data_IF_522434434548
#
_entry.id   IF_522434434548
#
_cell.length_a   1.000
_cell.length_b   1.000
_cell.length_c   1.000
_cell.angle_alpha   90.00
_cell.angle_beta   90.00
_cell.angle_gamma   90.00
#
_symmetry.space_group_name_H-M   'P 1'
#
loop_
_entity.id
_entity.type
_entity.pdbx_description
1 polymer ?
#
# COMPACT_ATOMS: atom_id res chain seq x y z
N UNK A 1 24.78 -22.41 -49.59
CA UNK A 1 25.53 -21.66 -48.41
C UNK A 1 24.68 -21.04 -47.39
N UNK A 2 24.53 -21.66 -46.35
CA UNK A 2 23.49 -21.52 -45.24
C UNK A 2 23.31 -20.49 -44.76
N UNK A 3 21.89 -20.11 -44.84
CA UNK A 3 21.42 -18.49 -44.24
C UNK A 3 20.47 -19.18 -42.83
N UNK A 4 21.48 -19.50 -41.94
CA UNK A 4 20.53 -20.30 -40.67
C UNK A 4 21.43 -20.34 -39.60
N UNK A 5 21.59 -19.00 -38.64
CA UNK A 5 22.04 -19.05 -37.58
C UNK A 5 22.14 -18.11 -36.61
N UNK A 6 21.08 -17.01 -36.97
CA UNK A 6 21.49 -15.94 -35.97
C UNK A 6 20.30 -15.81 -34.95
N UNK A 7 19.69 -16.68 -34.86
CA UNK A 7 18.31 -16.35 -34.17
C UNK A 7 17.96 -16.78 -32.67
N UNK A 8 18.89 -17.43 -32.09
CA UNK A 8 18.59 -18.21 -30.78
C UNK A 8 19.07 -17.39 -29.50
N UNK A 9 20.00 -15.98 -29.54
CA UNK A 9 20.58 -15.68 -28.78
C UNK A 9 19.54 -14.36 -28.14
N UNK A 10 18.64 -13.44 -29.31
CA UNK A 10 18.14 -12.44 -28.76
C UNK A 10 16.74 -12.71 -27.75
N UNK A 11 16.18 -13.94 -28.52
CA UNK A 11 15.09 -14.62 -27.36
C UNK A 11 15.36 -14.56 -26.27
N UNK A 12 16.39 -15.38 -25.97
CA UNK A 12 16.84 -15.78 -24.76
C UNK A 12 17.70 -14.62 -23.87
N UNK A 13 18.20 -13.16 -24.70
CA UNK A 13 18.41 -12.45 -24.01
C UNK A 13 17.26 -11.32 -23.16
N UNK A 14 16.11 -11.51 -24.69
CA UNK A 14 14.71 -10.82 -23.96
C UNK A 14 14.09 -11.63 -22.43
N UNK A 15 14.62 -12.84 -22.66
CA UNK A 15 13.81 -13.63 -21.53
C UNK A 15 14.28 -13.37 -20.20
N UNK A 16 15.87 -13.00 -20.30
CA UNK A 16 16.54 -12.59 -19.23
C UNK A 16 16.26 -11.28 -18.56
N UNK A 17 15.70 -10.51 -19.42
CA UNK A 17 15.28 -8.89 -18.96
C UNK A 17 14.39 -8.53 -18.74
N UNK A 18 13.36 -9.23 -19.18
CA UNK A 18 11.55 -9.23 -19.04
C UNK A 18 11.45 -10.17 -18.08
N UNK A 19 10.08 -9.99 -16.80
CA UNK A 19 9.69 -10.89 -16.38
C UNK A 19 8.48 -11.00 -17.03
N UNK A 20 7.74 -13.19 -16.51
CA UNK A 20 6.67 -12.79 -17.47
C UNK A 20 4.57 -12.26 -17.74
N UNK A 21 5.45 -11.11 -16.90
CA UNK A 21 4.38 -10.14 -17.08
C UNK A 21 4.79 -8.99 -17.93
N UNK A 22 5.97 -9.08 -18.50
CA UNK A 22 6.57 -7.78 -19.22
C UNK A 22 7.45 -7.16 -18.77
N UNK A 23 7.50 -7.27 -17.61
CA UNK A 23 7.70 -6.24 -16.75
C UNK A 23 9.62 -6.38 -16.88
N UNK A 24 10.20 -5.36 -16.41
CA UNK A 24 11.80 -5.23 -16.89
C UNK A 24 12.21 -5.47 -15.22
N UNK A 25 13.11 -7.07 -15.84
CA UNK A 25 13.50 -8.29 -14.65
C UNK A 25 15.16 -6.83 -14.41
N UNK A 26 15.56 -6.27 -15.38
CA UNK A 26 16.81 -5.46 -15.34
C UNK A 26 16.68 -4.05 -15.55
N UNK A 27 17.36 -3.14 -14.81
CA UNK A 27 17.86 -1.96 -15.49
C UNK A 27 18.27 -1.40 -16.61
N UNK A 28 17.83 -1.49 -17.75
CA UNK A 28 18.48 -0.75 -18.97
C UNK A 28 19.69 -0.33 -18.96
N UNK A 29 20.18 0.70 -18.59
CA UNK A 29 21.08 1.35 -18.14
C UNK A 29 22.24 1.52 -17.18
N UNK A 30 21.64 0.33 -16.37
CA UNK A 30 22.55 -0.05 -15.00
C UNK A 30 21.65 -1.21 -14.52
N UNK A 31 22.05 -2.23 -14.65
CA UNK A 31 21.54 -3.50 -14.06
C UNK A 31 20.45 -3.41 -13.12
N UNK A 32 21.44 -2.85 -11.88
CA UNK A 32 20.80 -3.14 -10.22
C UNK A 32 19.98 -1.62 -9.86
N UNK A 33 19.58 -0.79 -10.99
CA UNK A 33 19.29 0.36 -10.77
C UNK A 33 18.22 1.18 -12.02
N UNK A 34 16.72 0.60 -11.83
CA UNK A 34 15.54 1.17 -12.57
C UNK A 34 15.51 3.11 -12.44
N UNK A 35 15.31 3.08 -13.94
CA UNK A 35 14.91 4.09 -13.95
C UNK A 35 13.25 5.01 -13.61
N UNK A 36 12.76 5.72 -13.82
CA UNK A 36 11.36 5.94 -13.03
C UNK A 36 10.02 5.55 -14.30
N UNK A 37 10.61 5.57 -15.14
CA UNK A 37 9.98 4.46 -16.25
C UNK A 37 9.72 2.88 -16.28
N UNK A 38 10.78 2.39 -15.93
CA UNK A 38 11.02 1.34 -15.35
C UNK A 38 10.21 1.06 -14.09
N UNK A 39 10.31 1.64 -13.61
CA UNK A 39 9.68 1.29 -12.17
C UNK A 39 8.33 1.67 -12.10
N UNK A 40 7.75 2.61 -12.98
CA UNK A 40 6.50 3.18 -13.52
C UNK A 40 6.02 1.25 -14.07
N UNK A 41 6.34 0.71 -15.22
CA UNK A 41 5.61 -0.09 -15.80
C UNK A 41 5.93 -1.48 -14.67
N UNK A 42 7.00 -1.94 -13.81
CA UNK A 42 6.89 -2.58 -12.95
C UNK A 42 5.62 -2.66 -12.11
N UNK A 43 5.21 -1.43 -12.00
CA UNK A 43 4.25 -0.74 -11.17
C UNK A 43 2.72 -1.15 -11.56
N UNK A 44 3.13 -0.65 -13.25
CA UNK A 44 1.45 -1.13 -14.13
C UNK A 44 1.10 -2.61 -14.32
N UNK A 45 1.99 -3.57 -14.60
CA UNK A 45 2.13 -4.79 -14.75
C UNK A 45 1.76 -5.51 -13.22
N UNK A 46 2.07 -5.03 -11.85
CA UNK A 46 1.59 -5.79 -10.29
C UNK A 46 0.31 -4.87 -10.14
N UNK A 47 -0.04 -3.69 -10.71
CA UNK A 47 -1.45 -3.38 -10.92
C UNK A 47 -2.70 -4.13 -11.42
N UNK A 48 -2.18 -4.57 -12.56
CA UNK A 48 -2.97 -5.80 -13.76
C UNK A 48 -3.28 -6.62 -13.31
N UNK A 49 -2.65 -7.05 -12.37
CA UNK A 49 -2.63 -8.38 -11.41
C UNK A 49 -3.69 -8.68 -10.41
N UNK A 50 -3.35 -7.13 -9.71
CA UNK A 50 -4.53 -6.97 -8.81
C UNK A 50 -6.10 -6.40 -8.91
N UNK A 51 -6.21 -5.94 -10.09
CA UNK A 51 -7.30 -5.73 -10.90
C UNK A 51 -7.94 -6.82 -11.31
N UNK A 52 -6.83 -8.05 -11.91
CA UNK A 52 -7.61 -9.10 -12.13
C UNK A 52 -7.99 -10.23 -10.98
N UNK A 53 -7.39 -10.06 -10.02
CA UNK A 53 -7.42 -10.51 -8.65
C UNK A 53 -8.99 -11.09 -8.31
N UNK A 54 -9.62 -12.23 -8.03
CA UNK A 54 -11.32 -12.77 -7.65
C UNK A 54 -11.31 -11.29 -6.46
N UNK A 55 -12.72 -11.80 -6.36
CA UNK A 55 -13.19 -11.14 -4.89
C UNK A 55 -12.21 -11.60 -3.72
N UNK A 56 -12.24 -12.73 -3.61
CA UNK A 56 -12.03 -13.67 -2.44
C UNK A 56 -10.25 -13.03 -2.13
N UNK A 57 -9.71 -13.30 -3.42
CA UNK A 57 -8.36 -13.08 -2.99
C UNK A 57 -8.22 -12.08 -2.60
N UNK A 58 -8.49 -10.73 -3.07
CA UNK A 58 -8.46 -9.31 -2.54
C UNK A 58 -9.16 -8.98 -1.22
N UNK A 59 -9.91 -10.19 -0.82
CA UNK A 59 -10.86 -9.80 0.76
C UNK A 59 -9.85 -10.53 1.57
N UNK A 60 -9.52 -11.86 1.60
CA UNK A 60 -8.64 -12.46 1.94
C UNK A 60 -7.15 -12.52 2.13
N UNK A 61 -6.54 -11.86 1.38
CA UNK A 61 -5.15 -10.82 1.00
C UNK A 61 -5.42 -9.28 2.22
N UNK A 62 -6.18 -8.93 2.09
CA UNK A 62 -7.01 -7.62 2.51
C UNK A 62 -6.92 -7.92 4.53
N UNK A 63 -7.39 -9.27 4.53
CA UNK A 63 -7.73 -9.65 6.10
C UNK A 63 -6.29 -10.22 6.29
N UNK A 64 -5.47 -10.79 6.00
CA UNK A 64 -4.10 -11.19 6.15
C UNK A 64 -3.30 -10.06 6.66
N UNK A 65 -3.63 -8.21 5.67
CA UNK A 65 -2.51 -7.74 5.70
C UNK A 65 -3.04 -6.76 7.30
N UNK A 66 -4.91 -7.25 7.60
CA UNK A 66 -5.16 -6.51 8.67
C UNK A 66 -4.65 -7.42 9.92
N UNK A 67 -4.50 -8.29 9.83
CA UNK A 67 -3.77 -9.11 10.92
C UNK A 67 -2.51 -8.55 11.08
N UNK A 68 -1.33 -8.10 9.86
CA UNK A 68 0.03 -7.94 10.06
C UNK A 68 -0.35 -6.73 10.64
N UNK A 69 -1.19 -5.50 10.46
CA UNK A 69 -1.11 -4.33 11.14
C UNK A 69 -1.41 -4.82 12.74
N UNK A 70 -2.19 -5.72 12.95
CA UNK A 70 -2.34 -5.84 14.23
C UNK A 70 -1.06 -6.42 15.25
N UNK A 71 0.53 -7.03 14.30
CA UNK A 71 1.43 -7.06 15.10
C UNK A 71 1.84 -5.42 15.48
N UNK A 72 1.82 -4.29 14.30
CA UNK A 72 2.39 -3.41 14.36
C UNK A 72 1.92 -2.81 15.69
N UNK A 73 0.75 -2.99 15.85
CA UNK A 73 -0.12 -2.15 17.49
C UNK A 73 0.09 -2.74 18.40
N UNK A 74 0.44 -4.54 18.80
CA UNK A 74 0.90 -5.48 19.62
C UNK A 74 2.54 -4.77 19.65
N UNK A 75 3.47 -4.33 19.25
CA UNK A 75 4.69 -3.90 19.35
C UNK A 75 4.85 -2.48 19.76
N UNK A 76 3.89 -1.45 19.03
CA UNK A 76 4.28 -0.56 19.68
C UNK A 76 3.76 -0.14 21.10
N UNK A 77 2.26 -0.81 21.44
CA UNK A 77 1.84 -0.65 22.93
C UNK A 77 2.69 -1.35 23.75
N UNK A 78 3.23 -2.32 23.42
CA UNK A 78 4.23 -3.67 24.08
C UNK A 78 5.68 -2.52 24.78
N UNK A 79 6.12 -1.97 23.46
CA UNK A 79 7.43 -1.54 24.22
C UNK A 79 7.08 0.14 24.32
N UNK A 80 5.95 0.29 24.34
CA UNK A 80 5.14 2.11 25.00
C UNK A 80 5.34 1.76 26.16
N UNK A 81 4.40 0.60 26.58
CA UNK A 81 4.30 0.18 28.28
C UNK A 81 6.09 -0.03 28.85
N UNK A 82 6.88 -0.56 28.21
CA UNK A 82 8.31 -0.87 28.65
C UNK A 82 8.54 0.58 28.74
N UNK A 83 8.41 1.31 28.16
CA UNK A 83 9.69 2.21 27.68
C UNK A 83 8.92 3.47 28.92
N UNK A 84 7.48 4.00 28.63
CA UNK A 84 6.88 4.63 29.63
C UNK A 84 7.44 6.30 29.58
N UNK A 85 8.00 7.36 30.10
CA UNK A 85 7.85 8.51 30.04
C UNK A 85 9.69 8.83 30.47
N UNK A 86 10.09 8.14 29.49
CA UNK A 86 11.92 8.44 29.77
C UNK A 86 12.02 9.43 29.09
N UNK A 87 11.79 10.30 28.33
CA UNK A 87 12.09 11.83 28.15
C UNK A 87 12.04 11.59 26.61
N UNK A 88 13.21 12.67 26.20
CA UNK A 88 13.00 13.09 24.89
C UNK A 88 13.59 11.77 23.66
N UNK A 89 14.23 10.46 24.20
CA UNK A 89 14.61 9.37 23.93
C UNK A 89 13.33 8.68 23.51
N UNK A 90 12.37 8.61 24.38
CA UNK A 90 11.26 7.58 24.15
C UNK A 90 10.71 8.09 23.09
N UNK A 91 10.89 9.05 22.44
CA UNK A 91 9.89 8.95 21.01
C UNK A 91 10.69 8.52 19.71
N UNK A 92 11.74 8.36 20.04
CA UNK A 92 12.61 7.31 19.16
C UNK A 92 12.41 5.85 19.64
N UNK A 93 12.44 5.74 20.82
CA UNK A 93 12.65 4.03 21.00
C UNK A 93 11.25 3.41 20.93
N UNK A 94 9.62 4.25 21.70
CA UNK A 94 8.41 3.41 21.29
C UNK A 94 8.17 2.98 20.29
N UNK A 95 8.13 3.58 19.25
CA UNK A 95 8.14 3.09 17.91
C UNK A 95 8.51 1.76 17.32
N UNK A 96 9.88 1.55 17.83
CA UNK A 96 10.94 0.60 17.26
C UNK A 96 10.24 -1.33 16.90
N UNK A 97 9.20 -1.40 17.39
CA UNK A 97 8.50 -2.67 16.99
C UNK A 97 7.43 -2.51 15.86
N UNK A 98 6.68 -1.38 15.21
CA UNK A 98 5.98 -0.65 14.90
C UNK A 98 5.67 -1.23 13.55
N UNK A 99 6.90 -0.89 12.21
CA UNK A 99 7.18 -1.46 11.27
C UNK A 99 7.01 -2.83 11.07
N UNK A 100 7.05 -4.11 11.70
CA UNK A 100 6.81 -4.99 11.71
C UNK A 100 5.90 -5.22 11.40
N UNK A 101 4.68 -5.19 11.53
CA UNK A 101 3.71 -5.54 10.79
C UNK A 101 3.66 -5.08 9.13
N UNK A 102 4.21 -4.11 8.77
CA UNK A 102 3.89 -3.36 7.57
C UNK A 102 5.61 -4.42 6.60
N UNK A 103 6.25 -4.79 7.53
CA UNK A 103 7.45 -5.79 6.79
C UNK A 103 6.54 -7.26 6.57
N UNK A 104 5.81 -7.55 7.24
CA UNK A 104 5.22 -8.98 7.06
C UNK A 104 4.19 -8.57 5.77
N UNK A 105 3.27 -7.46 5.93
CA UNK A 105 2.54 -7.08 4.62
C UNK A 105 3.73 -7.34 3.28
N UNK A 106 4.19 -6.45 2.89
CA UNK A 106 5.38 -5.86 2.12
C UNK A 106 5.65 -7.13 1.26
N UNK A 107 6.42 -7.72 2.82
CA UNK A 107 7.37 -9.64 1.36
C UNK A 107 5.79 -10.28 1.52
N UNK A 108 4.91 -10.74 2.26
CA UNK A 108 3.92 -11.63 2.36
C UNK A 108 2.85 -11.16 1.08
N UNK A 109 3.24 -9.95 0.08
CA UNK A 109 2.25 -9.59 -0.60
C UNK A 109 1.16 -9.31 -0.27
N UNK A 110 0.89 -9.36 0.89
CA UNK A 110 -0.31 -8.82 1.33
C UNK A 110 -1.56 -7.67 0.83
N UNK A 111 -2.69 -7.52 0.49
CA UNK A 111 -3.07 -6.09 -0.20
C UNK A 111 -3.60 -5.30 1.26
N UNK A 112 -3.11 -4.33 1.44
CA UNK A 112 -3.13 -3.22 2.14
C UNK A 112 -4.02 -1.77 1.64
N UNK A 113 -4.92 -1.17 1.78
CA UNK A 113 -5.53 -0.29 1.10
C UNK A 113 -4.71 1.10 0.86
N UNK A 114 -3.96 1.41 1.69
CA UNK A 114 -3.06 2.45 1.53
C UNK A 114 -2.01 1.99 0.46
N UNK A 115 -1.45 0.64 0.19
CA UNK A 115 -0.35 0.29 -0.64
C UNK A 115 -1.09 0.30 -1.91
N UNK A 116 -2.25 -0.22 -2.05
CA UNK A 116 -2.89 -0.44 -3.25
C UNK A 116 -3.54 0.98 -3.65
N UNK A 117 -2.96 2.04 -3.44
CA UNK A 117 -3.40 3.57 -3.76
C UNK A 117 -2.79 3.28 -5.00
N UNK A 118 -1.73 3.60 -5.09
CA UNK A 118 -0.51 3.99 -6.49
C UNK A 118 -1.10 3.14 -7.94
N UNK A 119 -1.08 1.32 -7.46
CA UNK A 119 -0.64 0.93 -8.70
C UNK A 119 -2.04 0.86 -9.77
N UNK A 120 -3.66 0.75 -9.11
CA UNK A 120 -4.79 0.61 -9.55
C UNK A 120 -5.05 1.91 -10.26
N UNK A 121 -4.54 3.26 -9.75
CA UNK A 121 -5.09 4.51 -9.66
C UNK A 121 -4.33 4.73 -11.02
N UNK A 122 -2.92 4.07 -11.23
CA UNK A 122 -1.97 4.55 -12.31
C UNK A 122 -2.57 3.85 -13.60
N UNK A 123 -3.39 2.86 -13.58
CA UNK A 123 -4.43 1.99 -14.42
C UNK A 123 -5.80 3.18 -15.18
N UNK A 124 -6.20 3.51 -13.89
CA UNK A 124 -7.08 4.18 -14.08
C UNK A 124 -6.85 5.80 -14.86
N UNK A 125 -5.47 6.23 -14.57
CA UNK A 125 -4.67 7.70 -14.87
C UNK A 125 -4.77 7.63 -16.39
N UNK A 126 -4.35 5.81 -16.52
CA UNK A 126 -3.75 5.88 -18.43
C UNK A 126 -4.62 5.14 -19.15
N UNK A 127 -6.12 5.04 -18.13
CA UNK A 127 -7.17 4.43 -19.06
C UNK A 127 -7.49 3.27 -19.45
N UNK A 128 -6.40 2.29 -19.03
CA UNK A 128 -6.41 0.75 -18.86
C UNK A 128 -7.10 -0.12 -18.12
N UNK A 129 -7.57 1.05 -17.17
CA UNK A 129 -8.74 0.33 -16.38
C UNK A 129 -9.71 1.67 -16.32
N UNK A 130 -11.15 0.82 -15.30
CA UNK A 130 -12.56 1.60 -14.99
C UNK A 130 -12.28 1.94 -13.50
N UNK A 131 -13.16 3.23 -13.65
CA UNK A 131 -13.19 3.57 -12.42
C UNK A 131 -14.03 2.45 -11.45
N UNK A 132 -14.91 2.26 -12.06
CA UNK A 132 -15.42 1.24 -10.88
C UNK A 132 -14.41 -0.15 -10.94
N UNK A 133 -13.96 -0.23 -11.46
CA UNK A 133 -12.87 -1.90 -11.18
C UNK A 133 -11.64 -0.92 -9.83
N UNK A 134 -11.32 -0.22 -9.97
CA UNK A 134 -10.73 0.27 -8.74
C UNK A 134 -11.35 0.70 -7.27
N UNK A 135 -12.60 0.82 -7.57
CA UNK A 135 -13.41 1.08 -5.90
C UNK A 135 -13.78 -0.45 -5.84
N UNK A 136 -13.87 -1.08 -6.49
CA UNK A 136 -13.80 -2.80 -6.44
C UNK A 136 -13.08 -3.31 -5.77
N UNK A 137 -11.68 -2.79 -6.05
CA UNK A 137 -10.31 -3.26 -5.27
C UNK A 137 -10.36 -2.51 -3.82
N UNK A 138 -10.23 -1.29 -3.85
CA UNK A 138 -10.41 -0.16 -2.72
C UNK A 138 -11.48 -0.85 -1.77
N UNK A 139 -12.53 -1.60 -2.39
CA UNK A 139 -13.67 -1.88 -1.51
C UNK A 139 -13.26 -2.94 -0.92
N UNK A 140 -12.61 -4.03 -1.43
CA UNK A 140 -12.69 -5.47 -1.04
C UNK A 140 -11.97 -5.39 0.22
N UNK A 141 -10.38 -4.64 -0.33
CA UNK A 141 -8.75 -4.80 0.29
C UNK A 141 -9.36 -4.16 2.19
N UNK A 142 -10.03 -2.41 1.50
CA UNK A 142 -10.02 -1.63 2.31
C UNK A 142 -10.74 -2.86 3.70
N UNK A 143 -12.19 -3.94 3.34
CA UNK A 143 -13.02 -4.30 4.03
C UNK A 143 -12.51 -5.28 4.65
N UNK A 144 -11.50 -6.16 4.00
CA UNK A 144 -10.85 -6.92 4.42
C UNK A 144 -9.50 -6.78 5.84
N UNK A 145 -8.73 -5.31 5.25
CA UNK A 145 -8.23 -4.58 6.50
C UNK A 145 -8.80 -4.58 7.83
N UNK A 146 -9.73 -4.15 7.38
CA UNK A 146 -10.65 -3.84 8.33
C UNK A 146 -10.91 -4.77 9.46
N UNK A 147 -11.71 -5.94 8.90
CA UNK A 147 -11.90 -7.40 9.24
C UNK A 147 -10.77 -7.47 10.09
N UNK A 148 -9.72 -7.86 9.26
CA UNK A 148 -8.71 -8.36 9.93
C UNK A 148 -7.89 -7.93 11.23
N UNK A 149 -8.04 -6.13 11.16
CA UNK A 149 -7.45 -5.35 12.05
C UNK A 149 -8.41 -5.24 13.14
N UNK A 150 -9.70 -5.72 12.68
CA UNK A 150 -10.78 -5.67 14.13
C UNK A 150 -11.17 -6.59 15.10
N UNK A 151 -10.80 -7.66 14.09
CA UNK A 151 -10.34 -9.31 14.86
C UNK A 151 -9.43 -8.93 15.88
N UNK A 152 -8.26 -8.40 15.13
CA UNK A 152 -7.09 -8.27 16.24
C UNK A 152 -7.05 -7.19 17.48
N UNK A 153 -7.74 -6.39 16.96
CA UNK A 153 -8.17 -5.29 18.08
C UNK A 153 -9.15 -5.76 19.35
N UNK A 154 -10.42 -6.30 18.63
CA UNK A 154 -10.81 -7.03 19.66
C UNK A 154 -10.36 -7.93 20.35
N UNK A 155 -9.84 -8.80 19.84
CA UNK A 155 -8.66 -9.52 20.83
C UNK A 155 -7.48 -9.10 22.01
N UNK A 156 -7.17 -8.10 21.32
CA UNK A 156 -6.34 -7.18 21.99
C UNK A 156 -7.01 -6.64 23.50
N UNK A 157 -8.30 -6.12 23.06
CA UNK A 157 -9.10 -5.31 24.43
C UNK A 157 -9.56 -6.20 25.35
N UNK A 158 -9.78 -7.45 24.73
CA UNK A 158 -11.02 -8.64 25.56
C UNK A 158 -10.17 -9.21 25.90
N UNK A 159 -8.78 -9.92 26.06
CA UNK A 159 -7.62 -11.11 26.11
C UNK A 159 -6.74 -10.95 26.81
N UNK A 160 -5.86 -11.61 27.69
CA UNK A 160 -4.42 -11.48 28.17
C UNK A 160 -3.77 -11.13 27.42
N UNK A 161 -3.81 -11.01 26.22
CA UNK A 161 -2.50 -10.60 25.19
C UNK A 161 -1.53 -9.67 25.36
N UNK A 162 -2.65 -8.59 25.76
CA UNK A 162 -1.90 -7.56 26.85
C UNK A 162 -2.09 -7.24 28.31
N UNK A 163 -1.49 -7.32 29.07
CA UNK A 163 -1.41 -6.61 29.98
C UNK A 163 -2.26 -5.52 30.96
N UNK A 164 -2.99 -5.37 31.91
CA UNK A 164 -3.43 -4.05 32.24
C UNK A 164 -2.85 -3.17 31.79
N UNK A 165 -1.17 -2.83 32.01
CA UNK A 165 -0.72 -2.15 31.86
C UNK A 165 -0.29 -1.37 30.41
N UNK A 166 -0.47 -2.15 29.70
CA UNK A 166 -0.31 -1.97 28.15
C UNK A 166 -1.63 -1.99 27.68
N UNK A 167 -2.61 -2.03 27.82
CA UNK A 167 -4.12 -2.14 27.65
C UNK A 167 -4.39 -0.57 27.44
N UNK A 168 -4.17 -0.05 29.39
CA UNK A 168 -3.89 1.38 29.46
C UNK A 168 -3.26 2.46 28.53
N UNK A 169 -1.91 1.68 27.75
CA UNK A 169 -1.33 2.55 27.56
C UNK A 169 -1.69 2.47 26.00
N UNK A 170 -2.33 1.52 25.25
CA UNK A 170 -3.54 1.50 23.96
C UNK A 170 -4.05 2.64 24.17
N UNK A 171 -5.16 2.40 25.21
CA UNK A 171 -6.46 3.52 25.45
C UNK A 171 -6.21 5.22 25.17
N UNK A 172 -4.79 4.98 25.78
CA UNK A 172 -4.10 6.30 26.65
C UNK A 172 -3.80 7.07 24.80
N UNK A 173 -2.96 6.30 24.48
CA UNK A 173 -2.91 6.46 22.43
C UNK A 173 -3.81 7.23 21.73
N UNK A 174 -5.00 6.21 21.49
CA UNK A 174 -6.22 5.99 20.90
C UNK A 174 -6.92 7.28 21.21
N UNK A 175 -6.97 7.64 22.64
CA UNK A 175 -7.90 8.54 23.13
C UNK A 175 -7.11 10.08 22.96
N UNK A 176 -6.02 10.25 23.10
CA UNK A 176 -4.90 11.49 22.13
C UNK A 176 -5.08 11.34 21.20
N UNK A 177 -5.31 10.17 20.48
CA UNK A 177 -5.30 10.84 18.72
C UNK A 177 -6.43 11.47 18.47
N UNK A 178 -7.64 11.17 19.06
CA UNK A 178 -8.95 11.91 19.10
C UNK A 178 -8.95 13.86 19.74
N UNK A 179 -7.75 13.82 20.56
CA UNK A 179 -7.96 15.37 20.71
C UNK A 179 -6.92 16.19 19.69
N UNK A 180 -6.64 15.52 18.55
CA UNK A 180 -6.43 15.99 17.78
C UNK A 180 -7.01 16.61 16.69
N UNK A 181 -7.04 18.11 16.22
CA UNK A 181 -8.56 18.41 15.20
C UNK A 181 -8.24 17.75 14.33
N UNK A 182 -9.61 17.77 13.67
CA UNK A 182 -10.17 17.29 12.15
C UNK A 182 -9.17 17.83 11.06
N UNK A 183 -8.41 18.95 11.02
CA UNK A 183 -7.83 19.47 9.75
C UNK A 183 -6.41 18.79 10.44
N UNK A 184 -5.71 19.15 11.61
CA UNK A 184 -4.91 18.35 12.09
C UNK A 184 -4.50 17.01 11.84
N UNK A 185 -5.71 16.11 12.02
CA UNK A 185 -5.75 14.52 11.36
C UNK A 185 -5.85 14.66 10.39
N UNK A 186 -6.23 15.42 9.36
CA UNK A 186 -6.20 15.21 7.94
C UNK A 186 -4.91 15.12 7.79
N UNK A 187 -4.15 16.44 7.54
CA UNK A 187 -2.82 16.85 6.90
C UNK A 187 -1.68 15.62 7.36
N UNK A 188 -1.97 15.14 8.98
CA UNK A 188 -1.18 14.26 9.68
C UNK A 188 -1.41 12.77 8.44
N UNK A 189 -2.77 12.76 8.12
CA UNK A 189 -3.13 11.51 7.43
C UNK A 189 -2.03 11.85 5.88
N UNK A 190 -2.65 12.94 5.31
CA UNK A 190 -1.58 13.19 3.78
C UNK A 190 -0.18 12.82 3.66
N UNK A 191 0.43 13.67 5.14
CA UNK A 191 1.89 12.66 5.30
C UNK A 191 2.05 11.34 4.87
N UNK A 192 1.11 10.61 5.77
CA UNK A 192 1.41 9.28 5.82
C UNK A 192 0.78 8.50 4.67
N UNK A 193 0.16 9.11 4.33
CA UNK A 193 -0.74 8.53 2.70
C UNK A 193 0.93 8.66 1.98
N UNK A 194 1.77 9.98 1.65
CA UNK A 194 2.68 9.97 1.04
C UNK A 194 3.63 9.19 1.37
N UNK A 195 3.94 8.94 2.21
CA UNK A 195 5.36 8.19 2.82
C UNK A 195 4.73 6.53 2.57
N UNK A 196 3.57 5.71 2.23
CA UNK A 196 3.41 4.92 1.41
C UNK A 196 3.32 4.81 0.38
N UNK A 197 2.46 5.67 -0.22
CA UNK A 197 2.82 5.69 -1.23
C UNK A 197 4.24 5.78 -2.17
N UNK A 198 5.29 6.58 -1.60
CA UNK A 198 6.50 6.50 -1.96
C UNK A 198 6.92 5.29 -1.64
N UNK A 199 6.51 4.62 -0.39
CA UNK A 199 7.39 3.23 0.18
C UNK A 199 6.74 2.27 -1.38
N UNK A 200 5.48 2.32 -2.28
CA UNK A 200 5.13 1.63 -2.84
C UNK A 200 6.30 1.57 -4.14
N UNK A 201 5.99 3.01 -4.82
CA UNK A 201 7.51 3.40 -5.57
C UNK A 201 9.17 3.04 -5.59
N UNK A 202 9.19 3.36 -4.00
CA UNK A 202 10.59 2.78 -3.92
C UNK A 202 10.56 0.79 -3.77
N UNK A 203 10.20 0.48 -3.06
CA UNK A 203 9.78 -1.08 -3.23
C UNK A 203 9.35 -1.58 -4.68
N UNK A 204 9.00 -1.32 -5.56
CA UNK A 204 8.84 -1.59 -7.04
C UNK A 204 10.77 -1.15 -7.68
N UNK A 205 11.08 0.05 -7.51
CA UNK A 205 12.18 -0.02 -7.25
C UNK A 205 13.60 -0.71 -7.09
N UNK A 206 12.70 -1.53 -5.80
CA UNK A 206 13.95 -2.96 -5.18
C UNK A 206 13.98 -4.04 -5.44
N UNK A 207 15.29 -4.73 -5.87
CA UNK A 207 15.54 -6.45 -6.14
C UNK A 207 15.42 -7.13 -5.14
N UNK A 208 16.07 -7.22 -4.07
CA UNK A 208 16.07 -7.79 -3.07
C UNK A 208 15.45 -7.80 -1.57
N UNK A 209 15.58 -8.92 -1.39
CA UNK A 209 14.67 -8.97 -0.14
C UNK A 209 14.88 -8.18 1.07
N UNK A 210 15.93 -7.87 1.63
CA UNK A 210 16.82 -7.26 2.34
C UNK A 210 16.84 -5.94 2.15
N UNK A 211 16.92 -5.01 1.17
CA UNK A 211 16.80 -3.95 0.82
C UNK A 211 15.67 -3.27 1.23
N UNK A 212 14.44 -4.31 0.36
CA UNK A 212 12.82 -4.07 0.97
C UNK A 212 12.41 -4.44 2.31
N UNK A 213 12.94 -4.72 2.95
CA UNK A 213 12.54 -5.15 4.61
C UNK A 213 13.29 -3.58 5.19
N UNK A 214 14.17 -3.30 4.45
CA UNK A 214 15.01 -1.96 5.23
C UNK A 214 14.70 -0.67 5.01
N UNK A 215 13.94 -0.56 3.44
CA UNK A 215 12.76 0.64 3.18
C UNK A 215 11.92 0.95 3.81
N UNK A 216 11.44 -0.64 3.94
CA UNK A 216 9.82 -0.64 4.93
C UNK A 216 10.01 -0.32 6.08
N UNK A 217 11.05 -0.61 6.38
CA UNK A 217 10.90 -0.28 7.92
C UNK A 217 11.46 1.35 8.30
N UNK A 218 12.56 1.58 7.51
CA UNK A 218 12.59 3.34 8.12
C UNK A 218 11.69 3.80 7.35
N UNK A 219 10.91 3.23 6.66
CA UNK A 219 10.00 4.86 5.83
C UNK A 219 8.70 4.49 6.45
N UNK A 220 7.71 3.89 7.52
CA UNK A 220 6.88 2.86 8.16
C UNK A 220 7.39 3.41 9.52
N UNK A 221 8.25 3.13 10.01
CA UNK A 221 9.11 4.15 11.18
C UNK A 221 9.06 5.73 11.20
N UNK A 222 9.03 5.99 10.46
CA UNK A 222 8.85 7.93 10.16
C UNK A 222 6.85 7.87 10.88
N UNK A 223 6.54 7.61 10.49
CA UNK A 223 5.00 7.60 10.85
C UNK A 223 4.55 8.08 12.53
N UNK A 224 4.79 6.88 13.14
CA UNK A 224 4.67 7.04 14.15
C UNK A 224 5.75 7.93 15.09
N UNK A 225 7.08 7.83 14.62
CA UNK A 225 7.56 9.14 15.55
C UNK A 225 7.44 10.14 15.19
N UNK A 226 6.81 10.82 13.87
CA UNK A 226 6.71 11.89 13.12
C UNK A 226 4.95 12.15 14.02
N UNK A 227 4.55 11.15 14.20
CA UNK A 227 3.08 11.37 14.94
C UNK A 227 2.13 11.62 13.64
N UNK A 228 2.22 10.89 12.82
CA UNK A 228 0.82 10.51 11.81
C UNK A 228 0.15 9.84 11.78
N UNK A 229 -1.20 9.61 11.45
CA UNK A 229 -1.81 9.15 10.94
C UNK A 229 -2.47 8.13 10.11
N UNK A 230 -1.75 6.64 9.60
CA UNK A 230 -2.28 5.93 8.76
C UNK A 230 -3.65 5.33 8.95
N UNK A 231 -4.67 5.03 8.16
CA UNK A 231 -5.71 4.89 7.97
C UNK A 231 -5.75 3.62 8.69
N UNK A 232 -5.74 2.17 8.55
CA UNK A 232 -5.24 1.00 8.96
C UNK A 232 -4.81 0.67 10.76
N UNK A 233 -3.63 1.59 10.69
CA UNK A 233 -3.19 1.25 12.01
C UNK A 233 -4.57 2.33 12.93
N UNK A 234 -4.76 3.23 12.52
CA UNK A 234 -5.98 4.24 13.51
C UNK A 234 -7.27 3.46 13.40
N UNK A 235 -7.76 2.44 12.43
CA UNK A 235 -8.74 2.06 12.14
C UNK A 235 -8.90 0.80 13.66
N UNK A 236 -7.40 0.65 13.71
CA UNK A 236 -6.89 -0.44 14.98
C UNK A 236 -7.11 0.07 16.28
N UNK A 237 -6.84 1.23 16.38
CA UNK A 237 -6.51 1.81 17.68
C UNK A 237 -7.95 2.65 17.98
N UNK A 238 -8.57 3.41 16.93
CA UNK A 238 -10.41 3.49 17.01
C UNK A 238 -11.21 2.05 17.71
N UNK A 239 -11.06 0.78 17.06
CA UNK A 239 -11.82 0.19 17.43
C UNK A 239 -11.14 -0.96 18.64
N UNK A 240 -9.78 -0.58 19.13
CA UNK A 240 -9.55 -1.04 20.26
C UNK A 240 -10.31 -0.11 21.45
N UNK A 241 -10.32 1.78 21.24
CA UNK A 241 -10.73 2.31 22.35
C UNK A 241 -12.41 1.74 22.54
N UNK A 242 -12.99 1.54 20.91
CA UNK A 242 -14.56 1.37 21.09
C UNK A 242 -15.22 0.05 22.16
N UNK A 243 -13.96 -0.95 21.73
CA UNK A 243 -14.17 -2.43 22.21
C UNK A 243 -13.83 -2.18 23.93
N UNK A 244 -12.90 -1.48 24.62
CA UNK A 244 -12.96 -0.86 25.79
C UNK A 244 -14.02 -0.17 26.22
N UNK A 245 -14.99 0.63 25.66
CA UNK A 245 -16.52 1.29 26.00
C UNK A 245 -15.34 3.10 26.46
N UNK A 246 -14.16 3.23 25.65
CA UNK A 246 -13.35 4.51 26.04
C UNK A 246 -14.26 5.49 25.07
N UNK A 247 -15.01 4.84 23.87
CA UNK A 247 -15.92 5.99 23.02
C UNK A 247 -16.53 5.27 22.23
N UNK A 248 -17.42 6.19 21.68
CA UNK A 248 -18.65 5.62 20.74
C UNK A 248 -18.45 5.61 18.89
N UNK A 249 -18.72 4.36 18.23
CA UNK A 249 -18.15 4.25 17.26
C UNK A 249 -18.43 5.26 16.20
N UNK A 250 -19.71 6.36 16.40
CA UNK A 250 -20.17 7.38 15.31
C UNK A 250 -18.74 8.55 15.08
N UNK A 251 -18.29 9.21 16.55
CA UNK A 251 -17.76 9.95 16.88
C UNK A 251 -16.25 9.61 15.95
N UNK A 252 -15.99 8.64 16.85
CA UNK A 252 -14.56 7.46 16.00
C UNK A 252 -14.49 7.42 14.80
N UNK A 253 -15.90 7.18 14.11
CA UNK A 253 -15.35 7.07 12.50
C UNK A 253 -15.46 8.95 11.84
N UNK A 254 -16.10 9.42 12.20
CA UNK A 254 -16.63 11.16 11.68
C UNK A 254 -15.49 11.89 12.07
N UNK A 255 -15.04 11.92 13.37
CA UNK A 255 -14.22 13.04 13.96
C UNK A 255 -12.51 12.56 13.37
N UNK A 256 -12.47 11.11 13.88
CA UNK A 256 -11.26 10.82 13.43
C UNK A 256 -10.67 9.87 12.18
N UNK A 257 -11.33 8.88 12.06
CA UNK A 257 -11.17 7.74 10.43
C UNK A 257 -11.30 8.43 9.44
N UNK A 258 -12.52 9.54 9.53
CA UNK A 258 -12.73 10.13 7.99
C UNK A 258 -11.59 11.12 7.32
N UNK A 259 -11.15 12.10 8.12
CA UNK A 259 -10.28 12.53 8.18
C UNK A 259 -9.09 12.34 8.04
N UNK A 260 -8.89 10.89 8.62
CA UNK A 260 -7.58 10.20 8.48
C UNK A 260 -7.37 9.31 6.88
N UNK A 261 -8.66 8.88 6.85
CA UNK A 261 -8.88 8.36 5.21
C UNK A 261 -8.65 9.23 4.14
N UNK A 262 -9.65 10.52 4.26
CA UNK A 262 -8.97 11.75 2.82
C UNK A 262 -8.00 11.75 2.61
N UNK A 263 -7.16 12.15 3.71
CA UNK A 263 -5.74 12.35 3.81
C UNK A 263 -5.13 11.51 3.10
N UNK A 264 -4.93 9.84 4.30
CA UNK A 264 -4.08 9.13 3.18
C UNK A 264 -4.47 8.78 2.12
N UNK A 265 -5.61 8.60 1.11
CA UNK A 265 -5.69 8.56 0.09
C UNK A 265 -5.81 10.13 -0.78
N UNK A 266 -5.76 11.04 -0.33
CA UNK A 266 -5.19 12.24 -1.18
C UNK A 266 -3.34 12.03 -1.32
N UNK A 267 -3.07 11.82 -0.40
CA UNK A 267 -1.52 12.07 -0.28
C UNK A 267 -0.85 10.45 -0.76
N UNK A 268 -1.37 9.18 -0.87
CA UNK A 268 -1.11 8.35 -2.16
C UNK A 268 -1.42 8.64 -3.38
N UNK A 269 -2.37 9.06 -3.72
CA UNK A 269 -3.22 9.23 -4.85
C UNK A 269 -2.24 10.43 -5.78
N UNK A 270 -2.09 11.48 -5.17
CA UNK A 270 -2.05 13.00 -5.80
C UNK A 270 -0.45 13.55 -5.71
N UNK A 271 0.49 12.75 -4.39
CA UNK A 271 1.53 13.41 -4.93
C UNK A 271 2.45 11.86 -5.40
N UNK A 272 2.12 10.84 -5.39
CA UNK A 272 2.28 9.39 -6.03
C UNK A 272 2.26 9.47 -7.07
N UNK A 273 0.63 8.78 -7.37
CA UNK A 273 -0.24 8.68 -8.67
C UNK A 273 0.69 9.57 -10.05
N UNK A 274 -0.20 11.13 -9.48
CA UNK A 274 -0.45 12.04 -10.18
C UNK A 274 1.25 12.67 -10.71
N UNK A 275 2.12 12.56 -9.80
CA UNK A 275 3.20 13.65 -10.21
C UNK A 275 4.39 12.54 -10.50
N UNK A 276 4.20 11.24 -10.39
CA UNK A 276 5.10 10.49 -10.92
C UNK A 276 4.74 10.01 -12.27
N UNK A 277 3.40 9.87 -12.74
CA UNK A 277 2.72 10.04 -14.18
C UNK A 277 3.08 10.85 -14.94
N UNK A 278 2.85 12.51 -14.11
CA UNK A 278 3.82 13.51 -15.08
C UNK A 278 4.84 13.56 -15.24
N UNK A 279 5.83 13.21 -14.32
CA UNK A 279 7.38 12.94 -14.61
C UNK A 279 7.44 11.72 -15.53
N UNK A 280 6.70 10.64 -16.02
CA UNK A 280 7.28 9.69 -16.27
C UNK A 280 6.62 9.22 -17.92
N UNK A 281 5.14 10.12 -17.68
CA UNK A 281 4.11 9.72 -18.72
C UNK A 281 4.45 9.96 -20.39
N UNK A 282 5.36 10.14 -20.36
CA UNK A 282 6.10 11.09 -21.69
C UNK A 282 6.77 9.96 -22.46
N UNK A 283 7.25 8.59 -21.70
CA UNK A 283 8.22 7.73 -21.63
C UNK A 283 7.85 6.40 -22.02
N UNK A 284 6.42 6.11 -22.05
CA UNK A 284 6.44 4.97 -22.90
C UNK A 284 6.39 4.77 -23.88
N UNK A 285 7.76 4.12 -24.19
CA UNK A 285 8.35 3.85 -25.52
C UNK A 285 7.10 2.56 -25.93
N UNK A 286 6.31 2.46 -26.68
CA UNK A 286 5.10 1.94 -27.16
C UNK A 286 3.92 2.44 -27.65
N UNK A 287 3.86 3.62 -27.67
CA UNK A 287 2.71 4.64 -27.77
C UNK A 287 1.49 3.99 -28.91
N UNK A 288 2.33 3.73 -30.22
CA UNK A 288 1.32 3.09 -31.02
C UNK A 288 0.53 1.99 -30.76
N UNK A 289 1.21 0.96 -30.10
CA UNK A 289 0.19 -0.22 -29.72
C UNK A 289 -0.90 0.14 -28.61
N UNK A 290 -0.11 1.08 -27.35
CA UNK A 290 -0.91 1.23 -26.30
C UNK A 290 -2.42 1.82 -26.91
N UNK A 291 -2.32 3.12 -27.73
CA UNK A 291 -3.39 3.69 -28.08
C UNK A 291 -4.60 3.00 -28.66
N UNK A 292 -4.56 1.64 -28.82
CA UNK A 292 -5.75 1.16 -29.74
C UNK A 292 -6.37 -0.38 -28.13
N UNK A 293 -5.83 0.01 -27.21
CA UNK A 293 -6.20 -0.52 -25.63
C UNK A 293 -6.92 0.09 -24.76
N UNK A 294 -6.93 1.97 -25.07
CA UNK A 294 -7.64 2.68 -23.78
C UNK A 294 -8.91 2.80 -24.09
N UNK A 295 -9.57 2.43 -23.00
CA UNK A 295 -10.99 2.49 -22.39
C UNK A 295 -11.77 3.47 -23.24
N UNK A 296 -12.47 3.61 -23.97
CA UNK A 296 -13.50 5.06 -24.05
C UNK A 296 -14.10 5.51 -22.89
N UNK A 297 -14.39 6.74 -22.94
CA UNK A 297 -14.75 8.07 -21.89
C UNK A 297 -15.89 7.12 -21.02
N UNK A 298 -16.96 6.75 -21.91
CA UNK A 298 -17.82 5.41 -21.28
C UNK A 298 -17.76 4.47 -20.55
N UNK A 299 -16.53 3.95 -20.84
CA UNK A 299 -16.09 2.44 -20.45
C UNK A 299 -15.04 2.95 -19.45
N UNK A 300 -14.48 3.83 -19.37
CA UNK A 300 -13.44 4.46 -18.24
C UNK A 300 -14.32 5.01 -16.80
N UNK A 301 -15.84 5.77 -17.34
CA UNK A 301 -16.28 6.03 -16.28
C UNK A 301 -17.36 4.95 -16.08
N UNK A 302 -18.28 4.42 -16.49
CA UNK A 302 -19.18 2.92 -16.30
C UNK A 302 -18.50 1.68 -16.69
N UNK A 303 -17.95 1.34 -16.84
CA UNK A 303 -17.23 0.27 -17.55
C UNK A 303 -17.34 -1.20 -16.64
N UNK A 304 -16.77 -2.11 -17.23
CA UNK A 304 -16.90 -3.60 -16.02
C UNK A 304 -15.95 -3.65 -15.22
N UNK A 305 -16.53 -3.87 -13.82
CA UNK A 305 -15.07 -4.36 -12.75
C UNK A 305 -14.18 -5.28 -13.05
N UNK A 306 -14.11 -5.29 -14.04
CA UNK A 306 -12.26 -6.17 -14.53
C UNK A 306 -11.65 -5.66 -15.82
N UNK A 307 -10.77 -5.62 -15.66
CA UNK A 307 -10.32 -4.57 -16.81
C UNK A 307 -10.22 -5.29 -18.30
N UNK A 308 -10.34 -4.96 -19.45
CA UNK A 308 -10.44 -5.38 -20.53
C UNK A 308 -8.74 -4.89 -21.33
N UNK A 309 -7.50 -6.41 -20.95
CA UNK A 309 -6.68 -5.93 -21.50
C UNK A 309 -6.05 -7.46 -21.65
N UNK A 310 -6.20 -7.70 -23.34
CA UNK A 310 -5.41 -9.23 -23.69
C UNK A 310 -4.11 -9.17 -23.88
N UNK A 311 -3.13 -9.18 -23.14
CA UNK A 311 -1.76 -9.48 -22.92
C UNK A 311 -0.84 -8.79 -24.03
N UNK A 312 -0.50 -7.47 -23.30
CA UNK A 312 0.62 -6.62 -24.13
C UNK A 312 1.63 -7.22 -25.16
N UNK A 313 2.12 -8.78 -24.59
CA UNK A 313 2.94 -9.38 -25.00
C UNK A 313 2.61 -10.77 -25.49
N UNK A 314 1.81 -11.12 -26.54
CA UNK A 314 1.38 -12.06 -26.97
C UNK A 314 2.53 -11.80 -28.53
N UNK A 315 3.41 -12.70 -28.15
CA UNK A 315 4.26 -12.83 -29.65
C UNK A 315 3.56 -13.64 -30.83
N UNK A 316 3.59 -12.60 -31.49
CA UNK A 316 2.84 -12.87 -32.53
C UNK A 316 3.80 -14.47 -33.24
N UNK A 317 3.08 -15.39 -33.59
CA UNK A 317 3.50 -16.66 -34.20
C UNK A 317 4.06 -16.52 -35.13
#
# INVERSE_FOLDING_TARGET
>A
MSSEDDLPNESLQVGIDQAQSGAPAGGTATRDRFSASEIFQRIVASAEQEVEDTHAELFYSGIAAGFGITITLLGYTVVSAMVGDAGGLARLVKPVLYPIGFVIIVIGHYQLYTENTLPPVTLVLTRLSSIPALFRVWGLVLLGNVVGVGIGAFVLANTAVLSPAEAAVAEQFATEAMHVSWWGVFFKGVFAGWLVGGLVWVDHGTRDTVGRIVITYLLIYLIPVVGLFHIITSIGDALFLFFRGGAALVPLVWEFLLPVFLGNTLGGVVLVGVLNYAHTGEHISGADDAAEEELSLQEWVFGGLVGRWRVMFENEE
#
